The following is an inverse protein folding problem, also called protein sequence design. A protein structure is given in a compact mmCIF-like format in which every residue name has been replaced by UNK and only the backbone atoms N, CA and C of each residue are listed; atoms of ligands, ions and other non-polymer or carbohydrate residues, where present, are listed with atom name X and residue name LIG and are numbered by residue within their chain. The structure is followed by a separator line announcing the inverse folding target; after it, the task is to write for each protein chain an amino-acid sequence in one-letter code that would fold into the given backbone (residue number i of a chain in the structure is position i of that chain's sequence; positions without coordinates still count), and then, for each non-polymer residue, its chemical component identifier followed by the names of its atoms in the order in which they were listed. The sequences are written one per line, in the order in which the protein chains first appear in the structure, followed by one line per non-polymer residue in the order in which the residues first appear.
data_IF_466239223557
#
_entry.id   IF_466239223557
#
_cell.length_a   1.000
_cell.length_b   1.000
_cell.length_c   1.000
_cell.angle_alpha   90.00
_cell.angle_beta   90.00
_cell.angle_gamma   90.00
#
_symmetry.space_group_name_H-M   'P 1'
#
loop_
_entity.id
_entity.type
_entity.pdbx_description
1 polymer ?
#
# COMPACT_ATOMS: atom_id res chain seq x y z
N UNK A 1 -4.54 33.06 13.27
CA UNK A 1 -4.71 33.72 14.82
C UNK A 1 -5.91 32.71 15.83
N UNK A 2 -5.55 31.61 15.90
CA UNK A 2 -6.62 30.65 16.90
C UNK A 2 -6.46 29.88 17.63
N UNK A 3 -5.68 30.52 18.59
CA UNK A 3 -5.44 30.03 19.86
C UNK A 3 -5.92 28.86 20.70
N UNK A 4 -7.36 28.40 20.20
CA UNK A 4 -7.86 27.33 20.61
C UNK A 4 -7.52 26.43 21.22
N UNK A 5 -7.29 26.32 22.66
CA UNK A 5 -6.62 25.90 23.81
C UNK A 5 -8.05 24.59 24.27
N UNK A 6 -7.56 23.66 25.17
CA UNK A 6 -8.58 22.81 25.17
C UNK A 6 -9.28 23.17 26.62
N UNK A 7 -8.95 24.15 27.35
CA UNK A 7 -9.67 25.29 27.86
C UNK A 7 -11.10 25.88 27.30
N UNK A 8 -10.78 26.62 26.34
CA UNK A 8 -11.61 27.34 25.79
C UNK A 8 -12.63 26.05 24.75
N UNK A 9 -12.19 25.15 24.08
CA UNK A 9 -13.41 24.42 23.95
C UNK A 9 -14.28 23.68 25.18
N UNK A 10 -13.49 23.29 25.60
CA UNK A 10 -14.31 22.99 27.38
C UNK A 10 -15.44 23.77 27.92
N UNK A 11 -15.29 25.43 27.69
CA UNK A 11 -15.92 26.48 27.77
C UNK A 11 -17.21 26.92 27.33
N UNK A 12 -16.90 26.31 25.96
CA UNK A 12 -17.86 26.51 24.69
C UNK A 12 -18.77 25.41 24.65
N UNK A 13 -18.43 24.27 24.89
CA UNK A 13 -19.22 23.04 25.37
C UNK A 13 -20.01 23.22 26.19
N UNK A 14 -19.47 23.99 27.66
CA UNK A 14 -20.18 23.69 28.45
C UNK A 14 -21.46 25.13 28.28
N UNK A 15 -21.27 26.28 27.50
CA UNK A 15 -22.34 26.97 26.89
C UNK A 15 -23.49 26.67 26.26
N UNK A 16 -22.77 25.51 25.42
CA UNK A 16 -23.79 24.99 24.17
C UNK A 16 -24.60 23.83 25.20
N UNK A 17 -23.81 23.61 26.34
CA UNK A 17 -24.80 22.58 27.25
C UNK A 17 -25.67 23.03 27.96
N UNK A 18 -25.48 24.67 28.51
CA UNK A 18 -26.35 25.32 29.08
C UNK A 18 -27.43 25.69 28.54
N UNK A 19 -27.18 26.28 26.73
CA UNK A 19 -28.28 26.65 25.83
C UNK A 19 -29.08 25.76 25.31
N UNK A 20 -28.72 24.29 24.92
CA UNK A 20 -29.24 23.46 24.28
C UNK A 20 -29.76 22.07 25.04
N UNK A 21 -28.93 21.93 26.11
CA UNK A 21 -28.45 21.03 27.16
C UNK A 21 -28.01 19.61 27.05
N UNK A 22 -27.28 19.08 27.95
CA UNK A 22 -26.42 18.39 27.67
C UNK A 22 -27.00 16.63 27.00
N UNK A 23 -28.21 16.80 27.14
CA UNK A 23 -29.11 15.22 26.31
C UNK A 23 -28.94 16.08 24.75
N UNK A 24 -29.14 17.14 24.24
CA UNK A 24 -29.67 17.36 23.44
C UNK A 24 -28.37 17.55 22.06
N UNK A 25 -27.20 17.98 22.55
CA UNK A 25 -25.96 17.69 22.17
C UNK A 25 -25.60 16.74 21.75
N UNK A 26 -25.55 15.79 22.10
CA UNK A 26 -25.13 14.37 21.41
C UNK A 26 -26.07 14.02 20.16
N UNK A 27 -27.64 14.02 20.45
CA UNK A 27 -28.67 13.53 20.14
C UNK A 27 -28.67 14.56 18.49
N UNK A 28 -27.87 15.63 18.87
CA UNK A 28 -28.08 16.63 17.30
C UNK A 28 -26.57 15.73 16.62
N UNK A 29 -25.77 16.15 17.63
CA UNK A 29 -24.82 15.43 16.96
C UNK A 29 -24.75 14.12 16.13
N UNK A 30 -25.32 12.71 16.84
CA UNK A 30 -25.54 11.64 16.07
C UNK A 30 -26.64 12.28 14.57
N UNK A 31 -27.22 13.25 14.81
CA UNK A 31 -27.97 13.16 13.60
C UNK A 31 -27.40 14.40 12.91
N UNK A 32 -26.52 14.64 12.91
CA UNK A 32 -25.75 15.37 11.95
C UNK A 32 -24.72 14.37 11.53
N UNK A 33 -24.18 13.67 12.09
CA UNK A 33 -23.26 13.11 11.85
C UNK A 33 -23.58 11.41 10.87
N UNK A 34 -25.11 10.89 11.00
CA UNK A 34 -25.72 10.53 9.99
C UNK A 34 -26.53 11.12 9.00
N UNK A 35 -26.34 12.29 8.39
CA UNK A 35 -26.69 13.12 7.31
C UNK A 35 -25.57 13.29 6.75
N UNK A 36 -24.56 13.67 7.16
CA UNK A 36 -23.01 13.78 6.60
C UNK A 36 -23.01 12.57 6.44
N UNK A 37 -22.68 11.58 6.96
CA UNK A 37 -22.58 10.19 6.43
C UNK A 37 -23.03 9.86 5.20
N UNK A 38 -24.39 9.59 5.51
CA UNK A 38 -24.96 9.78 3.94
C UNK A 38 -24.51 10.42 2.56
N UNK A 39 -24.94 11.49 2.90
CA UNK A 39 -24.26 12.61 2.12
C UNK A 39 -22.71 12.48 1.72
N UNK A 40 -21.66 11.34 2.38
CA UNK A 40 -20.61 10.93 2.36
C UNK A 40 -20.73 9.99 1.40
N UNK A 41 -22.03 8.86 1.26
CA UNK A 41 -21.85 7.94 0.82
C UNK A 41 -22.46 7.88 -0.67
N UNK A 42 -23.90 9.07 -0.63
CA UNK A 42 -23.82 9.48 -2.12
C UNK A 42 -22.48 10.06 -3.31
N UNK A 43 -22.06 11.12 -2.66
CA UNK A 43 -20.95 11.41 -3.16
C UNK A 43 -20.12 10.70 -3.39
N UNK A 44 -19.41 9.88 -3.12
CA UNK A 44 -18.75 8.59 -2.70
C UNK A 44 -19.02 7.13 -3.70
N UNK A 45 -19.91 7.34 -4.38
CA UNK A 45 -20.59 6.31 -4.99
C UNK A 45 -20.86 6.91 -6.44
N UNK A 46 -21.09 8.38 -6.17
CA UNK A 46 -20.88 9.24 -7.96
C UNK A 46 -19.73 9.73 -8.21
N UNK A 47 -18.52 9.93 -7.16
CA UNK A 47 -16.79 9.80 -7.46
C UNK A 47 -16.91 8.65 -8.08
N UNK A 48 -17.21 7.38 -7.98
CA UNK A 48 -16.74 6.56 -8.44
C UNK A 48 -17.22 6.10 -9.98
N UNK A 49 -19.08 6.42 -9.79
CA UNK A 49 -19.32 6.27 -11.49
C UNK A 49 -18.72 6.90 -11.88
N UNK A 50 -18.68 8.52 -11.81
CA UNK A 50 -18.01 9.58 -12.54
C UNK A 50 -16.72 8.99 -12.90
N UNK A 51 -15.78 8.32 -12.18
CA UNK A 51 -14.24 8.24 -12.66
C UNK A 51 -14.43 7.05 -13.20
N UNK A 52 -15.05 5.90 -12.82
CA UNK A 52 -15.59 4.76 -13.72
C UNK A 52 -15.81 5.72 -15.29
N UNK A 53 -16.95 6.33 -15.32
CA UNK A 53 -16.91 6.82 -17.21
C UNK A 53 -16.13 7.86 -17.47
N UNK A 54 -15.18 8.40 -17.22
CA UNK A 54 -13.70 8.29 -17.24
C UNK A 54 -12.66 7.71 -17.73
N UNK A 55 -12.79 6.79 -16.43
CA UNK A 55 -11.47 5.57 -17.00
C UNK A 55 -12.02 5.13 -18.20
N UNK A 56 -13.17 4.60 -18.66
CA UNK A 56 -13.65 4.37 -19.77
C UNK A 56 -13.17 5.24 -21.34
N UNK A 57 -13.00 6.51 -20.81
CA UNK A 57 -12.60 7.11 -22.16
C UNK A 57 -11.04 7.41 -22.23
N UNK A 58 -10.42 7.12 -21.08
CA UNK A 58 -8.82 7.08 -21.07
C UNK A 58 -8.05 5.68 -21.20
N UNK A 59 -7.86 4.53 -20.76
CA UNK A 59 -7.23 3.70 -20.61
C UNK A 59 -6.53 3.22 -21.61
N UNK A 60 -6.82 3.46 -23.01
CA UNK A 60 -5.75 2.65 -24.23
C UNK A 60 -4.87 3.66 -24.43
N UNK A 61 -4.51 4.84 -23.60
CA UNK A 61 -3.00 5.56 -24.22
C UNK A 61 -1.99 5.65 -22.88
N UNK A 62 -2.52 5.30 -21.68
CA UNK A 62 -1.39 5.62 -20.80
C UNK A 62 0.07 4.12 -20.22
N UNK A 63 -1.18 3.23 -20.55
CA UNK A 63 -0.92 1.41 -19.78
C UNK A 63 0.19 1.35 -21.47
N UNK A 64 0.18 1.43 -22.67
CA UNK A 64 1.02 1.52 -23.91
C UNK A 64 1.94 2.27 -23.82
N UNK A 65 2.33 3.44 -23.08
CA UNK A 65 3.40 4.15 -23.05
C UNK A 65 4.26 3.71 -21.96
N UNK A 66 3.82 3.55 -21.12
CA UNK A 66 4.82 2.80 -19.73
C UNK A 66 5.43 1.40 -20.37
N UNK A 67 5.17 0.19 -21.12
CA UNK A 67 5.50 -1.04 -21.39
C UNK A 67 6.31 -0.85 -22.45
N UNK A 68 6.62 0.15 -23.44
CA UNK A 68 7.69 0.63 -24.39
C UNK A 68 8.88 1.06 -23.91
N UNK A 69 9.31 1.36 -22.79
CA UNK A 69 10.21 1.72 -22.38
C UNK A 69 11.14 0.88 -22.34
N UNK A 70 10.40 -0.15 -21.49
CA UNK A 70 11.88 -1.21 -20.61
C UNK A 70 12.44 -2.43 -21.69
N UNK A 71 11.64 -2.38 -23.06
CA UNK A 71 12.24 -3.67 -24.32
C UNK A 71 12.84 -2.70 -25.35
N UNK A 72 13.71 -2.06 -24.97
CA UNK A 72 14.98 -1.43 -25.83
C UNK A 72 16.26 -2.93 -26.65
N UNK A 73 15.74 -2.77 -27.97
CA UNK A 73 16.76 -3.62 -28.70
C UNK A 73 18.14 -3.65 -28.39
N UNK A 74 18.16 -5.13 -27.57
CA UNK A 74 19.35 -5.87 -27.29
C UNK A 74 20.53 -6.14 -28.67
N UNK A 75 21.31 -4.89 -28.95
CA UNK A 75 22.11 -5.23 -29.59
C UNK A 75 23.54 -5.77 -29.42
N UNK A 76 23.49 -7.44 -29.56
CA UNK A 76 24.49 -8.12 -29.37
C UNK A 76 25.44 -7.45 -29.91
N UNK A 77 26.70 -7.19 -28.95
CA UNK A 77 28.23 -7.32 -29.34
C UNK A 77 28.68 -8.09 -28.70
N UNK A 78 29.28 -8.76 -28.71
CA UNK A 78 30.13 -9.89 -28.19
C UNK A 78 31.91 -9.52 -28.46
N UNK A 79 32.60 -8.74 -26.95
CA UNK A 79 33.83 -9.45 -27.28
C UNK A 79 34.38 -9.64 -25.80
N UNK A 80 34.69 -10.60 -25.40
CA UNK A 80 35.52 -11.27 -24.25
C UNK A 80 36.90 -10.66 -24.74
N UNK A 81 38.23 -9.33 -23.87
CA UNK A 81 39.08 -10.51 -23.24
C UNK A 81 39.53 -10.71 -22.23
N UNK A 82 40.05 -11.53 -21.45
CA UNK A 82 40.99 -11.77 -20.22
C UNK A 82 41.69 -10.94 -19.84
N UNK A 83 42.11 -11.16 -18.38
CA UNK A 83 42.74 -10.73 -17.31
C UNK A 83 43.08 -11.53 -16.30
N UNK A 84 43.20 -12.84 -15.70
CA UNK A 84 43.96 -12.76 -14.24
C UNK A 84 45.34 -12.63 -13.91
N UNK A 85 46.31 -12.55 -12.70
CA UNK A 85 45.48 -12.93 -11.80
C UNK A 85 45.94 -12.56 -10.90
N UNK A 86 46.13 -13.01 -9.93
CA UNK A 86 46.74 -12.93 -8.05
C UNK A 86 46.16 -12.06 -7.00
N UNK A 87 45.70 -12.67 -5.84
CA UNK A 87 46.55 -12.81 -4.80
C UNK A 87 46.30 -11.46 -3.47
N UNK A 88 45.31 -12.07 -2.55
CA UNK A 88 45.44 -12.02 -1.59
C UNK A 88 44.61 -12.71 -0.37
N UNK A 89 45.14 -13.87 0.77
CA UNK A 89 44.97 -14.26 2.04
C UNK A 89 43.90 -15.32 1.46
N UNK A 90 44.55 -16.23 2.05
CA UNK A 90 43.39 -17.62 2.75
C UNK A 90 44.69 -17.70 3.89
N UNK A 91 44.40 -18.10 5.06
CA UNK A 91 43.51 -19.30 5.46
C UNK A 91 42.47 -19.70 5.96
N UNK A 92 41.61 -20.84 5.76
CA UNK A 92 40.65 -22.07 6.62
C UNK A 92 40.98 -21.87 7.73
N UNK A 93 39.99 -23.01 8.28
CA UNK A 93 38.64 -23.20 8.08
C UNK A 93 37.75 -23.37 9.78
N UNK A 94 36.50 -23.68 9.52
CA UNK A 94 36.01 -24.19 10.74
C UNK A 94 34.49 -25.16 9.77
N UNK A 95 34.61 -26.27 10.15
CA UNK A 95 34.07 -27.40 9.38
C UNK A 95 32.35 -27.68 10.28
N UNK A 96 31.21 -27.44 10.24
CA UNK A 96 30.22 -27.75 10.57
C UNK A 96 29.25 -28.72 9.49
N UNK A 97 29.78 -29.76 9.23
CA UNK A 97 29.06 -30.74 9.15
C UNK A 97 28.01 -31.37 10.34
N UNK A 98 26.47 -31.15 9.82
CA UNK A 98 25.28 -32.08 10.00
C UNK A 98 24.48 -31.76 9.57
N UNK A 99 24.09 -33.13 8.73
CA UNK A 99 22.69 -33.96 8.44
C UNK A 99 21.86 -33.46 7.15
N UNK A 100 22.52 -34.41 5.92
CA UNK A 100 21.79 -34.43 4.80
C UNK A 100 19.91 -35.48 5.41
N UNK A 101 19.46 -34.48 5.19
CA UNK A 101 18.22 -35.10 4.92
C UNK A 101 17.73 -35.48 3.48
N UNK A 102 18.07 -36.74 3.43
CA UNK A 102 17.93 -37.66 2.32
C UNK A 102 16.84 -38.95 2.59
N UNK A 103 15.26 -38.93 2.83
CA UNK A 103 14.43 -39.83 2.75
C UNK A 103 13.80 -39.65 1.49
N UNK A 104 14.58 -40.45 0.42
CA UNK A 104 14.11 -42.11 0.40
C UNK A 104 12.68 -41.96 0.08
N UNK A 105 12.49 -42.44 -1.30
CA UNK A 105 10.85 -42.32 -1.73
C UNK A 105 11.36 -43.43 -3.35
N UNK A 106 12.27 -44.58 -2.45
CA UNK A 106 12.06 -45.88 -3.48
C UNK A 106 11.24 -46.53 -2.61
N UNK A 107 9.99 -46.56 -3.32
CA UNK A 107 9.37 -48.38 -3.20
C UNK A 107 8.14 -48.20 -4.49
N UNK A 108 8.74 -48.77 -4.78
CA UNK A 108 7.70 -50.13 -5.81
C UNK A 108 6.59 -50.14 -6.09
N UNK A 109 6.18 -50.21 -7.30
CA UNK A 109 6.11 -51.18 -8.24
C UNK A 109 5.57 -52.52 -6.94
N UNK A 110 4.27 -52.62 -7.36
CA UNK A 110 2.99 -53.54 -7.82
C UNK A 110 1.81 -53.83 -7.51
N UNK A 111 0.89 -54.06 -8.65
CA UNK A 111 -0.01 -54.30 -8.49
C UNK A 111 -1.56 -53.53 -9.58
#
# INVERSE_FOLDING_TARGET
MFNVGGGEIFMILLLALLLLGPEKLPETARKVGKFMAEVRRVTSGFEEEVRSAMDIGQVHTVDDALDRTTEGPRLVAPVDPVTPPTTSGSPTPFVGDLSADSTDNDDAASS
#
